data_IF_850667806624
#
_entry.id   IF_850667806624
#
_cell.length_a   1.000
_cell.length_b   1.000
_cell.length_c   1.000
_cell.angle_alpha   90.00
_cell.angle_beta   90.00
_cell.angle_gamma   90.00
#
_symmetry.space_group_name_H-M   'P 1'
#
loop_
_entity.id
_entity.type
_entity.pdbx_description
1 polymer ?
#
# COMPACT_ATOMS: atom_id res chain seq x y z
N UNK A 1 8.85 1.26 -10.86
CA UNK A 1 9.14 1.71 -9.35
C UNK A 1 9.66 0.20 -8.77
N UNK A 2 10.78 0.36 -8.35
CA UNK A 2 10.99 -1.02 -7.18
C UNK A 2 10.69 -0.53 -5.83
N UNK A 3 10.64 -1.86 -4.97
CA UNK A 3 9.88 -1.15 -3.77
C UNK A 3 11.07 -1.00 -2.70
N UNK A 4 11.93 -0.78 -2.93
CA UNK A 4 13.12 0.10 -2.30
C UNK A 4 13.01 1.47 -2.44
N UNK A 5 13.10 1.86 -3.50
CA UNK A 5 13.21 3.11 -3.79
C UNK A 5 11.52 3.78 -4.11
N UNK A 6 10.39 3.12 -3.94
CA UNK A 6 9.13 3.87 -3.19
C UNK A 6 9.24 3.85 -1.31
N UNK A 7 10.13 2.59 -1.18
CA UNK A 7 10.15 3.26 0.63
C UNK A 7 11.16 4.13 1.22
N UNK A 8 11.95 4.81 0.10
CA UNK A 8 12.79 5.89 0.26
C UNK A 8 12.25 6.54 0.57
N UNK A 9 11.47 6.98 -0.72
CA UNK A 9 10.79 8.36 -1.24
C UNK A 9 9.52 8.63 -0.07
N UNK A 10 8.70 7.43 -0.11
CA UNK A 10 7.35 7.33 1.50
C UNK A 10 7.95 7.87 2.38
N UNK A 11 8.88 7.81 3.19
CA UNK A 11 9.91 7.97 4.02
C UNK A 11 10.31 9.61 4.40
N UNK A 12 11.02 9.94 3.21
CA UNK A 12 11.05 11.34 3.15
C UNK A 12 10.23 11.96 3.11
N UNK A 13 9.01 12.09 1.95
CA UNK A 13 7.81 12.56 2.29
C UNK A 13 6.93 12.72 3.25
N UNK A 14 7.03 11.25 4.34
CA UNK A 14 6.78 12.02 5.52
C UNK A 14 7.72 12.70 6.76
N UNK A 15 8.66 12.47 6.18
CA UNK A 15 10.28 13.30 7.02
C UNK A 15 9.50 15.05 6.99
N UNK A 16 9.29 15.21 5.69
CA UNK A 16 8.11 16.55 5.77
C UNK A 16 6.96 16.78 5.52
N UNK A 17 6.27 16.02 6.40
CA UNK A 17 4.72 16.16 6.76
C UNK A 17 3.86 15.42 5.76
N UNK A 18 4.57 15.00 4.43
CA UNK A 18 3.54 14.65 3.80
C UNK A 18 3.33 13.06 3.76
N UNK A 19 1.85 12.86 4.23
CA UNK A 19 1.05 11.73 4.95
C UNK A 19 1.47 10.70 3.28
N UNK A 20 2.16 9.25 3.61
CA UNK A 20 1.78 8.56 2.33
C UNK A 20 1.67 6.87 2.70
N UNK A 21 0.89 6.48 1.77
CA UNK A 21 0.73 5.05 1.91
C UNK A 21 1.24 4.01 0.66
N UNK A 22 1.54 3.16 0.86
CA UNK A 22 2.15 2.16 -0.53
C UNK A 22 1.03 0.85 -0.36
N UNK A 23 0.55 0.74 -1.87
CA UNK A 23 0.07 -0.50 -2.88
C UNK A 23 0.79 -1.41 -3.12
N UNK A 24 1.25 -2.66 -2.30
CA UNK A 24 2.51 -3.26 -2.77
C UNK A 24 2.00 -4.57 -3.08
N UNK A 25 2.83 -5.57 -3.66
CA UNK A 25 2.75 -7.10 -3.69
C UNK A 25 3.37 -8.28 -3.29
N UNK A 26 5.04 -7.49 -3.24
CA UNK A 26 5.85 -8.56 -2.68
C UNK A 26 6.12 -8.32 -1.61
N UNK A 27 5.61 -9.20 -0.70
CA UNK A 27 5.60 -9.30 0.61
C UNK A 27 6.81 -9.32 1.03
N UNK A 28 7.75 -10.22 0.96
CA UNK A 28 9.10 -9.77 1.77
C UNK A 28 10.25 -8.92 1.35
N UNK A 29 9.87 -8.32 0.40
CA UNK A 29 10.20 -6.60 -0.27
C UNK A 29 9.69 -5.75 0.53
N UNK A 30 8.13 -5.93 0.43
CA UNK A 30 7.30 -5.37 1.55
C UNK A 30 8.33 -5.28 2.81
N UNK A 31 8.48 -6.30 3.79
CA UNK A 31 8.84 -6.72 5.05
C UNK A 31 10.41 -5.94 5.46
N UNK A 32 10.99 -6.32 4.43
CA UNK A 32 12.60 -5.87 4.02
C UNK A 32 12.57 -4.49 4.66
N UNK A 33 12.21 -3.72 3.27
CA UNK A 33 11.94 -2.23 3.07
C UNK A 33 11.23 -1.18 4.21
N UNK A 34 10.00 -1.52 4.43
CA UNK A 34 9.28 -1.40 5.72
C UNK A 34 9.02 0.11 5.07
N UNK A 35 8.33 0.27 4.19
CA UNK A 35 7.42 1.57 4.12
C UNK A 35 6.58 2.44 4.90
N UNK A 36 6.21 3.48 5.37
CA UNK A 36 5.81 4.11 6.57
C UNK A 36 4.59 3.04 6.72
N UNK A 37 3.51 3.25 6.04
CA UNK A 37 2.50 2.16 5.79
C UNK A 37 2.03 1.25 3.88
N UNK A 38 1.58 0.28 4.43
CA UNK A 38 1.27 -0.82 3.04
C UNK A 38 0.37 -1.11 3.36
N UNK A 39 -0.70 -1.46 2.11
CA UNK A 39 -1.54 -2.15 1.52
C UNK A 39 -1.03 -3.25 0.97
N UNK A 40 -0.61 -4.41 1.51
CA UNK A 40 0.11 -5.45 0.91
C UNK A 40 -1.61 -6.57 0.13
N UNK A 41 -1.05 -6.37 -1.57
CA UNK A 41 -2.50 -6.84 -2.12
C UNK A 41 -1.40 -8.03 -2.42
N UNK A 42 -2.10 -9.73 -2.76
CA UNK A 42 -1.50 -10.82 -3.34
C UNK A 42 -1.84 -10.93 -5.21
N UNK A 43 -1.47 -9.82 -5.77
CA UNK A 43 -1.45 -9.55 -7.24
C UNK A 43 -0.21 -9.68 -8.22
N UNK A 44 -0.66 -9.65 -9.29
CA UNK A 44 0.41 -9.68 -10.44
C UNK A 44 0.73 -8.25 -10.32
N UNK A 45 2.12 -7.80 -10.77
CA UNK A 45 2.44 -6.46 -10.91
C UNK A 45 1.96 -5.64 -12.22
N UNK A 46 1.67 -4.05 -12.02
CA UNK A 46 1.26 -3.91 -12.71
C UNK A 46 -0.70 -4.10 -12.67
N UNK A 47 -1.32 -4.49 -11.27
CA UNK A 47 -2.49 -4.80 -11.54
C UNK A 47 -2.99 -4.59 -9.84
N UNK A 48 -1.61 -3.99 -9.19
CA UNK A 48 -1.86 -3.67 -7.47
C UNK A 48 -3.13 -2.70 -7.39
N UNK A 49 -4.21 -1.94 -8.15
CA UNK A 49 -4.62 -1.52 -7.53
C UNK A 49 -5.88 -1.76 -8.42
N UNK A 50 -6.03 -2.81 -9.22
CA UNK A 50 -7.14 -3.56 -9.50
C UNK A 50 -7.21 -4.26 -11.07
N UNK A 51 -8.14 -4.98 -11.47
CA UNK A 51 -8.02 -5.44 -12.76
C UNK A 51 -8.74 -3.83 -13.79
N UNK A 52 -8.29 -4.25 -14.72
CA UNK A 52 -8.38 -3.07 -16.04
C UNK A 52 -9.80 -3.00 -16.11
N UNK A 53 -10.56 -1.52 -16.18
CA UNK A 53 -11.97 -1.23 -16.20
C UNK A 53 -13.37 -1.91 -14.60
N UNK A 54 -12.49 -2.81 -14.03
CA UNK A 54 -13.06 -3.02 -12.90
C UNK A 54 -12.96 -1.88 -11.59
N UNK A 55 -13.77 -0.98 -12.43
CA UNK A 55 -14.13 0.47 -11.09
C UNK A 55 -14.35 -0.04 -9.96
N UNK A 56 -15.21 -1.02 -9.62
CA UNK A 56 -15.14 -1.57 -8.27
C UNK A 56 -14.03 -1.82 -7.38
N UNK A 57 -13.56 -2.90 -8.05
CA UNK A 57 -11.95 -3.70 -7.15
C UNK A 57 -11.26 -2.07 -7.24
N UNK A 58 -10.95 -1.10 -8.18
CA UNK A 58 -10.32 -0.49 -8.28
C UNK A 58 -10.39 1.16 -7.33
N UNK A 59 -11.95 1.15 -6.86
CA UNK A 59 -12.08 1.86 -5.56
C UNK A 59 -11.90 1.11 -4.49
N UNK A 60 -12.35 0.35 -4.12
CA UNK A 60 -12.33 -0.42 -3.02
C UNK A 60 -11.00 -0.76 -2.54
N UNK A 61 -9.73 -1.30 -3.79
CA UNK A 61 -8.81 -1.13 -2.87
C UNK A 61 -7.71 0.33 -2.97
N UNK A 62 -8.23 1.35 -3.16
CA UNK A 62 -7.96 2.78 -3.08
C UNK A 62 -8.77 3.09 -1.64
N UNK A 63 -9.69 2.77 -1.39
CA UNK A 63 -10.36 3.11 -0.08
C UNK A 63 -9.94 2.44 1.02
N UNK A 64 -9.36 1.26 0.94
CA UNK A 64 -8.68 0.62 2.18
C UNK A 64 -7.33 0.78 2.30
N UNK A 65 -6.60 1.81 1.28
CA UNK A 65 -5.49 2.14 1.27
C UNK A 65 -5.49 3.65 1.82
N UNK A 66 -6.37 4.43 1.84
CA UNK A 66 -6.61 5.65 2.41
C UNK A 66 -7.10 5.45 3.57
N UNK A 67 -7.85 4.40 4.23
CA UNK A 67 -8.39 4.34 5.19
C UNK A 67 -7.45 4.20 6.18
N UNK A 68 -6.45 3.06 5.72
CA UNK A 68 -4.97 2.59 6.39
C UNK A 68 -4.01 3.81 6.51
N UNK A 69 -4.20 5.20 5.74
CA UNK A 69 -3.34 5.74 5.63
C UNK A 69 -4.07 7.13 7.27
N UNK A 70 -5.65 7.09 7.37
CA UNK A 70 -5.99 7.73 8.48
C UNK A 70 -6.17 6.59 10.01
N UNK A 71 -5.71 5.57 9.94
CA UNK A 71 -5.99 4.61 10.84
C UNK A 71 -4.75 4.23 11.52
N UNK A 72 -3.69 3.97 10.85
CA UNK A 72 -2.48 3.10 11.19
C UNK A 72 -1.77 3.85 12.23
N UNK A 73 -1.16 4.14 13.11
CA UNK A 73 -0.83 3.99 14.49
C UNK A 73 0.69 4.30 14.78
N UNK A 74 1.37 3.55 13.65
CA UNK A 74 2.65 3.37 14.16
C UNK A 74 3.67 3.14 12.50
N UNK A 75 4.43 3.87 12.29
CA UNK A 75 5.46 3.70 10.69
C UNK A 75 5.52 1.91 10.92
N UNK A 76 5.98 1.81 9.17
CA UNK A 76 5.82 0.19 8.95
C UNK A 76 4.85 -0.87 8.37
N UNK A 77 3.10 -0.42 9.70
CA UNK A 77 2.52 -0.97 9.47
C UNK A 77 1.49 -1.52 8.05
N UNK A 78 1.80 -2.88 8.01
CA UNK A 78 1.25 -3.77 6.63
C UNK A 78 -0.09 -4.14 7.27
N UNK A 79 -0.46 -4.13 6.33
CA UNK A 79 -2.20 -4.87 6.34
C UNK A 79 -2.37 -5.84 4.86
N UNK A 80 -2.58 -6.87 5.27
CA UNK A 80 -3.11 -7.97 4.05
C UNK A 80 -4.13 -6.91 3.11
N UNK A 81 -4.43 -6.97 1.91
CA UNK A 81 -5.86 -7.13 1.32
C UNK A 81 -6.45 -8.35 1.12
N UNK A 82 -8.03 -8.02 2.52
CA UNK A 82 -8.49 -9.76 1.63
C UNK A 82 -9.59 -8.91 0.93
N UNK A 83 -10.29 -9.93 0.11
CA UNK A 83 -11.65 -9.45 -0.62
C UNK A 83 -12.63 -9.98 0.20
N UNK A 84 -12.71 -10.69 1.30
CA UNK A 84 -13.45 -10.71 2.40
C UNK A 84 -13.83 -9.48 2.96
N UNK A 85 -15.01 -8.60 2.33
CA UNK A 85 -15.38 -7.45 3.02
C UNK A 85 -16.86 -8.68 3.83
N UNK A 86 -16.85 -7.77 4.92
CA UNK A 86 -17.82 -7.95 5.72
C UNK A 86 -19.27 -8.27 4.75
#
# INVERSE_FOLDING_TARGET
MCHQSVGLYARYLESEGIATVVIGALKPMLETVKPPRVLWIRAALGKLVGNPHDTNEQMNRVKKALNLLETATYGGTLVSYSDKGN
#
